data_IF_374961370869
#
_entry.id   IF_374961370869
#
_cell.length_a   1.000
_cell.length_b   1.000
_cell.length_c   1.000
_cell.angle_alpha   90.00
_cell.angle_beta   90.00
_cell.angle_gamma   90.00
#
_symmetry.space_group_name_H-M   'P 1'
#
loop_
_entity.id
_entity.type
_entity.pdbx_description
1 polymer ?
#
# COMPACT_ATOMS: atom_id res chain seq x y z
N UNK A 1 -43.81 79.55 -14.23
CA UNK A 1 -44.02 78.87 -13.21
C UNK A 1 -43.05 78.09 -13.72
N UNK A 2 -41.80 77.60 -12.91
CA UNK A 2 -40.61 76.60 -12.79
C UNK A 2 -41.31 74.95 -12.80
N UNK A 3 -40.79 74.12 -13.65
CA UNK A 3 -40.67 72.69 -12.82
C UNK A 3 -39.83 71.88 -13.35
N UNK A 4 -39.41 71.82 -11.87
CA UNK A 4 -37.76 71.34 -11.41
C UNK A 4 -37.61 69.67 -11.65
N UNK A 5 -36.91 69.05 -12.83
CA UNK A 5 -36.97 68.21 -13.23
C UNK A 5 -35.73 67.39 -12.47
N UNK A 6 -35.72 66.53 -11.73
CA UNK A 6 -35.15 65.83 -10.79
C UNK A 6 -35.19 64.39 -11.40
N UNK A 7 -34.62 63.94 -12.66
CA UNK A 7 -34.06 62.60 -13.04
C UNK A 7 -32.92 62.52 -12.70
N UNK A 8 -32.06 61.37 -12.14
CA UNK A 8 -30.52 61.17 -12.03
C UNK A 8 -29.90 60.37 -11.08
N UNK A 9 -30.82 59.97 -9.89
CA UNK A 9 -29.80 59.04 -9.03
C UNK A 9 -30.14 57.64 -8.95
N UNK A 10 -31.48 56.83 -9.57
CA UNK A 10 -31.65 55.53 -10.05
C UNK A 10 -30.92 54.48 -10.84
N UNK A 11 -30.27 55.21 -11.55
CA UNK A 11 -29.33 54.58 -12.31
C UNK A 11 -28.12 53.89 -12.02
N UNK A 12 -27.65 54.46 -11.05
CA UNK A 12 -26.10 53.98 -10.62
C UNK A 12 -25.75 52.87 -9.53
N UNK A 13 -27.12 52.42 -9.17
CA UNK A 13 -27.54 52.06 -7.99
C UNK A 13 -27.21 49.79 -8.28
N UNK A 14 -27.75 49.92 -9.38
CA UNK A 14 -28.02 48.26 -10.20
C UNK A 14 -26.54 48.40 -11.37
N UNK A 15 -26.33 48.90 -11.56
CA UNK A 15 -24.81 48.56 -12.05
C UNK A 15 -24.04 47.59 -11.34
N UNK A 16 -23.75 48.29 -10.11
CA UNK A 16 -22.88 47.64 -9.30
C UNK A 16 -22.73 46.65 -8.78
N UNK A 17 -24.27 46.24 -8.64
CA UNK A 17 -24.56 45.07 -7.93
C UNK A 17 -24.34 43.62 -9.15
N UNK A 18 -24.57 43.86 -10.71
CA UNK A 18 -24.64 42.97 -11.56
C UNK A 18 -23.09 42.85 -11.72
N UNK A 19 -21.74 43.48 -11.53
CA UNK A 19 -20.63 43.19 -11.54
C UNK A 19 -20.29 42.37 -10.79
N UNK A 20 -20.17 42.69 -9.17
CA UNK A 20 -19.71 41.89 -8.40
C UNK A 20 -20.54 40.35 -8.29
N UNK A 21 -21.75 39.91 -8.64
CA UNK A 21 -22.24 38.69 -9.03
C UNK A 21 -21.66 38.06 -10.15
N UNK A 22 -21.51 38.68 -11.43
CA UNK A 22 -20.38 37.66 -12.22
C UNK A 22 -19.12 37.76 -11.76
N UNK A 23 -18.47 38.38 -11.19
CA UNK A 23 -16.94 38.13 -10.63
C UNK A 23 -17.00 36.94 -9.81
N UNK A 24 -18.41 36.38 -8.63
CA UNK A 24 -18.16 35.68 -7.73
C UNK A 24 -18.56 34.11 -8.86
N UNK A 25 -19.83 34.40 -9.98
CA UNK A 25 -19.96 33.16 -10.47
C UNK A 25 -18.90 32.85 -11.18
N UNK A 26 -18.12 33.38 -12.26
CA UNK A 26 -17.14 33.74 -12.78
C UNK A 26 -15.97 32.85 -12.14
N UNK A 27 -15.65 33.39 -10.62
CA UNK A 27 -14.86 32.82 -9.64
C UNK A 27 -14.91 31.57 -9.27
N UNK A 28 -16.40 31.49 -9.42
CA UNK A 28 -17.00 29.56 -8.49
C UNK A 28 -16.65 28.55 -10.12
N UNK A 29 -17.30 29.39 -11.22
CA UNK A 29 -16.84 28.50 -12.52
C UNK A 29 -14.78 27.99 -12.61
N UNK A 30 -14.10 28.96 -12.26
CA UNK A 30 -13.11 28.90 -12.50
C UNK A 30 -12.26 27.97 -11.35
N UNK A 31 -12.70 27.60 -10.22
CA UNK A 31 -11.87 27.17 -8.97
C UNK A 31 -12.87 25.59 -9.01
N UNK A 32 -13.84 25.16 -10.08
CA UNK A 32 -14.42 24.09 -10.30
C UNK A 32 -13.84 23.32 -11.17
N UNK A 33 -13.26 23.92 -12.42
CA UNK A 33 -12.49 23.43 -13.61
C UNK A 33 -11.36 23.06 -12.88
N UNK A 34 -10.41 23.46 -12.51
CA UNK A 34 -9.04 23.54 -11.70
C UNK A 34 -9.19 22.25 -10.78
N UNK A 35 -10.70 21.82 -10.02
CA UNK A 35 -10.02 20.50 -9.62
C UNK A 35 -10.65 19.16 -10.51
N UNK A 36 -11.38 19.61 -11.46
CA UNK A 36 -12.05 18.04 -12.21
C UNK A 36 -10.81 17.60 -12.90
N UNK A 37 -10.02 18.98 -13.59
CA UNK A 37 -8.81 18.69 -14.08
C UNK A 37 -7.79 17.79 -13.91
N UNK A 38 -7.60 18.23 -12.31
CA UNK A 38 -6.41 17.52 -11.21
C UNK A 38 -6.88 16.37 -10.89
N UNK A 39 -8.37 15.83 -10.90
CA UNK A 39 -8.58 15.01 -10.36
C UNK A 39 -8.82 13.78 -11.75
N UNK A 40 -8.58 14.47 -12.93
CA UNK A 40 -8.58 13.35 -14.17
C UNK A 40 -7.36 13.61 -14.73
N UNK A 41 -6.36 14.38 -14.41
CA UNK A 41 -5.14 13.69 -14.70
C UNK A 41 -4.44 12.72 -13.54
N UNK A 42 -4.81 12.39 -12.19
CA UNK A 42 -4.19 11.77 -11.08
C UNK A 42 -4.91 10.57 -11.73
N UNK A 43 -5.77 10.07 -12.64
CA UNK A 43 -6.54 8.69 -12.34
C UNK A 43 -6.36 7.97 -13.65
N UNK A 44 -5.84 8.61 -14.82
CA UNK A 44 -5.41 7.72 -15.46
C UNK A 44 -3.60 8.12 -15.91
N UNK A 45 -2.71 8.85 -14.78
CA UNK A 45 -1.47 8.89 -14.80
C UNK A 45 -0.22 7.82 -14.80
N UNK A 46 -1.12 6.82 -13.72
CA UNK A 46 -0.04 5.54 -12.89
C UNK A 46 -0.35 4.16 -13.92
N UNK A 47 -1.46 4.04 -15.14
CA UNK A 47 -1.70 2.68 -15.16
C UNK A 47 -0.82 2.08 -15.90
N UNK A 48 -0.45 2.07 -16.47
CA UNK A 48 0.99 1.71 -17.33
C UNK A 48 1.64 0.98 -16.06
N UNK A 49 2.69 1.89 -15.11
CA UNK A 49 3.11 1.18 -13.78
C UNK A 49 2.74 -0.11 -13.09
N UNK A 50 0.58 0.98 -12.82
CA UNK A 50 0.10 -0.48 -12.17
C UNK A 50 0.08 -1.67 -12.69
N UNK A 51 -0.43 -1.47 -13.92
CA UNK A 51 -0.56 -3.21 -14.63
C UNK A 51 0.71 -3.71 -14.66
N UNK A 52 2.43 -2.98 -15.19
CA UNK A 52 3.21 -4.01 -14.98
C UNK A 52 3.50 -4.43 -14.36
N UNK A 53 3.18 -3.77 -12.87
CA UNK A 53 3.63 -4.12 -11.43
C UNK A 53 2.61 -5.35 -10.99
N UNK A 54 1.02 -4.86 -11.48
CA UNK A 54 0.09 -6.39 -11.24
C UNK A 54 0.62 -7.44 -12.32
N UNK A 55 1.36 -7.50 -13.21
CA UNK A 55 1.82 -8.60 -14.25
C UNK A 55 2.73 -9.17 -13.37
N UNK A 56 4.12 -8.29 -13.48
CA UNK A 56 5.19 -9.15 -12.31
C UNK A 56 4.36 -9.48 -11.06
N UNK A 57 3.75 -9.18 -10.43
CA UNK A 57 3.32 -9.96 -8.98
C UNK A 57 2.49 -11.12 -9.54
N UNK A 58 1.63 -10.94 -10.27
CA UNK A 58 1.01 -12.04 -11.14
C UNK A 58 1.92 -13.67 -11.15
N UNK A 59 3.13 -13.14 -11.91
CA UNK A 59 4.00 -14.16 -12.61
C UNK A 59 5.31 -14.58 -10.94
N UNK A 60 5.07 -13.47 -10.04
CA UNK A 60 5.39 -14.07 -9.23
C UNK A 60 5.02 -15.17 -8.34
N UNK A 61 3.67 -14.84 -8.22
CA UNK A 61 2.76 -15.87 -6.99
C UNK A 61 3.46 -17.50 -8.22
N UNK A 62 3.13 -16.97 -9.20
CA UNK A 62 2.73 -18.26 -10.19
C UNK A 62 3.81 -19.27 -10.41
N UNK A 63 4.51 -18.62 -10.17
CA UNK A 63 6.17 -19.14 -10.23
C UNK A 63 7.14 -19.42 -8.56
N UNK A 64 6.32 -18.89 -7.69
CA UNK A 64 6.59 -19.03 -6.38
C UNK A 64 5.66 -20.31 -5.68
N UNK A 65 4.47 -20.82 -6.35
CA UNK A 65 3.88 -21.25 -5.77
C UNK A 65 3.10 -20.81 -4.59
N UNK A 66 2.91 -20.09 -3.90
CA UNK A 66 2.45 -19.58 -2.50
C UNK A 66 1.33 -19.13 -2.79
N UNK A 67 0.15 -19.25 -1.80
CA UNK A 67 -0.98 -18.16 -1.96
C UNK A 67 -0.55 -16.57 -1.17
N UNK A 68 -1.73 -15.87 -1.54
CA UNK A 68 -1.97 -14.68 -1.29
C UNK A 68 -2.72 -14.39 0.17
N UNK A 69 -2.46 -13.10 1.18
CA UNK A 69 -3.37 -13.47 1.90
C UNK A 69 -3.24 -11.52 2.08
N UNK A 70 -4.17 -10.67 2.22
CA UNK A 70 -4.56 -9.59 2.20
C UNK A 70 -3.77 -8.69 3.82
N UNK A 71 -3.89 -7.59 3.91
CA UNK A 71 -3.41 -7.06 5.64
C UNK A 71 -4.35 -7.25 6.24
N UNK A 72 -5.77 -7.31 5.54
CA UNK A 72 -7.04 -7.41 6.71
C UNK A 72 -7.35 -8.74 7.39
N UNK A 73 -7.03 -9.20 6.34
CA UNK A 73 -7.03 -11.23 6.85
C UNK A 73 -6.23 -11.74 7.62
N UNK A 74 -5.00 -11.58 7.60
CA UNK A 74 -3.87 -11.53 7.88
C UNK A 74 -4.02 -10.89 9.83
N UNK A 75 -4.57 -9.68 9.67
CA UNK A 75 -5.01 -9.01 10.96
C UNK A 75 -6.16 -10.31 11.58
N UNK A 76 -7.07 -10.84 11.02
CA UNK A 76 -8.33 -11.48 11.51
C UNK A 76 -7.67 -12.59 11.97
N UNK A 77 -6.65 -13.21 11.12
CA UNK A 77 -6.09 -14.34 11.48
C UNK A 77 -5.14 -14.11 12.88
N UNK A 78 -5.01 -13.43 13.39
CA UNK A 78 -4.35 -12.76 14.63
C UNK A 78 -5.29 -12.68 15.46
N UNK A 79 -6.18 -12.01 15.46
CA UNK A 79 -7.32 -11.56 16.16
C UNK A 79 -7.66 -13.13 17.01
N UNK A 80 -8.21 -14.00 15.82
CA UNK A 80 -8.29 -15.15 16.21
C UNK A 80 -7.54 -16.06 16.69
N UNK A 81 -6.31 -15.87 16.82
CA UNK A 81 -4.96 -16.16 17.33
C UNK A 81 -4.64 -17.59 16.55
N UNK A 82 -5.13 -17.76 15.24
CA UNK A 82 -4.81 -18.97 14.64
C UNK A 82 -3.15 -19.43 14.51
N UNK A 83 -3.01 -20.68 14.37
CA UNK A 83 -1.53 -21.45 14.52
C UNK A 83 -0.86 -20.68 13.28
N UNK A 84 0.11 -19.96 13.40
CA UNK A 84 0.87 -19.90 12.07
C UNK A 84 2.24 -19.06 12.41
N UNK A 85 2.99 -19.21 11.60
CA UNK A 85 4.05 -18.04 11.22
C UNK A 85 4.63 -16.90 10.22
N UNK A 86 4.34 -15.86 11.21
CA UNK A 86 4.79 -14.81 10.59
C UNK A 86 6.36 -14.79 10.12
N UNK A 87 6.66 -14.01 8.93
CA UNK A 87 8.34 -13.72 8.58
C UNK A 87 7.85 -12.57 8.12
N UNK A 88 8.75 -11.51 9.22
CA UNK A 88 9.56 -10.69 8.72
C UNK A 88 11.06 -10.57 7.62
N UNK A 89 10.76 -10.38 6.47
CA UNK A 89 11.92 -10.24 5.28
C UNK A 89 13.37 -9.14 5.38
N UNK A 90 12.56 -7.98 6.11
CA UNK A 90 13.28 -7.18 6.06
C UNK A 90 14.80 -7.16 6.72
N UNK A 91 15.43 -5.95 6.45
CA UNK A 91 16.50 -5.87 7.39
C UNK A 91 16.46 -5.75 8.91
N UNK A 92 17.47 -6.28 9.67
CA UNK A 92 17.14 -6.23 10.87
C UNK A 92 16.94 -4.88 11.88
N UNK A 93 18.38 -4.20 11.68
CA UNK A 93 18.71 -2.79 12.43
C UNK A 93 17.55 -1.91 11.59
N UNK A 94 17.63 -2.40 9.95
CA UNK A 94 16.73 -0.61 9.73
C UNK A 94 15.16 -1.02 9.54
N UNK A 95 14.79 -2.47 9.48
CA UNK A 95 13.22 -1.96 9.36
C UNK A 95 12.64 -2.83 10.55
N UNK A 96 13.58 -4.14 11.28
CA UNK A 96 12.66 -4.90 11.72
C UNK A 96 12.30 -4.40 13.51
N UNK A 97 13.55 -3.88 13.75
CA UNK A 97 13.67 -3.39 15.41
C UNK A 97 12.83 -2.23 15.40
N UNK A 98 12.60 -1.58 14.31
CA UNK A 98 11.66 -0.39 14.53
C UNK A 98 10.21 -0.32 14.65
N UNK A 99 9.87 -1.27 13.30
CA UNK A 99 8.43 -2.07 13.54
C UNK A 99 8.76 -3.15 12.96
N UNK A 100 7.72 -3.81 13.59
CA UNK A 100 7.33 -5.26 12.89
C UNK A 100 5.77 -5.55 12.80
N UNK A 101 5.08 -6.61 11.95
CA UNK A 101 3.78 -7.27 12.20
C UNK A 101 3.88 -7.82 14.11
N UNK A 102 3.35 -8.36 14.90
CA UNK A 102 3.33 -8.78 16.10
C UNK A 102 3.48 -10.24 15.86
N UNK A 103 4.44 -10.94 16.35
CA UNK A 103 4.62 -12.12 16.60
C UNK A 103 5.33 -12.68 15.47
N UNK A 104 5.64 -11.83 14.53
CA UNK A 104 6.79 -11.78 13.68
C UNK A 104 8.27 -12.47 13.30
N UNK A 105 9.04 -13.42 13.12
CA UNK A 105 10.29 -13.62 13.65
C UNK A 105 10.96 -13.26 11.80
N UNK A 106 11.93 -12.99 12.47
CA UNK A 106 13.19 -12.19 11.09
C UNK A 106 14.02 -13.17 10.62
N UNK A 107 13.79 -12.90 9.10
CA UNK A 107 15.03 -13.22 8.32
C UNK A 107 15.27 -12.17 6.75
N UNK A 108 16.49 -12.19 7.20
CA UNK A 108 16.69 -10.76 5.49
C UNK A 108 17.10 -11.79 4.48
N UNK A 109 15.70 -11.65 3.45
CA UNK A 109 16.52 -11.76 1.77
C UNK A 109 16.61 -10.18 1.32
N UNK A 110 17.57 -10.63 -0.13
CA UNK A 110 17.67 -9.78 -1.47
C UNK A 110 16.26 -8.96 -1.57
N UNK A 111 16.60 -8.40 -2.53
CA UNK A 111 15.01 -7.11 -2.81
C UNK A 111 14.93 -8.09 -4.59
N UNK A 112 16.09 -8.63 -5.05
CA UNK A 112 16.45 -9.22 -6.29
C UNK A 112 15.80 -10.72 -5.95
N UNK A 113 15.37 -11.56 -7.40
CA UNK A 113 15.03 -12.77 -7.07
C UNK A 113 16.26 -13.71 -7.00
N UNK A 114 15.63 -14.45 -6.08
CA UNK A 114 16.88 -15.54 -5.55
C UNK A 114 16.57 -16.95 -6.80
N UNK A 115 18.25 -16.72 -7.71
CA UNK A 115 18.12 -17.90 -8.44
C UNK A 115 18.68 -19.36 -7.33
N UNK A 116 18.97 -19.39 -6.44
CA UNK A 116 20.16 -20.04 -5.50
C UNK A 116 19.77 -19.66 -4.33
N UNK A 117 19.68 -20.58 -3.11
CA UNK A 117 19.67 -20.62 -2.09
C UNK A 117 20.78 -21.22 -1.57
N UNK A 118 21.93 -20.43 -0.75
CA UNK A 118 22.93 -21.04 -0.18
C UNK A 118 22.67 -21.51 0.81
N UNK A 119 24.21 -22.97 1.45
CA UNK A 119 23.32 -24.04 2.48
C UNK A 119 23.30 -22.64 4.00
N UNK A 120 23.75 -21.98 3.93
CA UNK A 120 24.05 -21.28 5.34
C UNK A 120 22.39 -20.36 5.52
N UNK A 121 21.97 -19.38 4.47
CA UNK A 121 20.54 -19.31 4.28
C UNK A 121 19.73 -20.29 4.24
N UNK A 122 19.88 -21.57 3.88
CA UNK A 122 19.06 -22.40 3.69
C UNK A 122 18.87 -23.16 5.08
N UNK A 123 19.90 -23.56 5.54
CA UNK A 123 20.04 -23.86 7.30
C UNK A 123 18.71 -23.17 8.07
N UNK A 124 19.06 -21.53 8.00
CA UNK A 124 18.64 -20.56 8.75
C UNK A 124 17.38 -20.48 8.66
N UNK A 125 16.89 -20.60 6.87
CA UNK A 125 15.12 -20.64 6.89
C UNK A 125 14.61 -22.01 7.44
N UNK A 126 15.47 -23.24 7.36
CA UNK A 126 14.89 -24.09 7.97
C UNK A 126 14.45 -24.45 9.41
N UNK A 127 15.38 -23.64 10.06
CA UNK A 127 15.35 -23.55 11.35
C UNK A 127 14.89 -22.64 11.85
N UNK A 128 14.20 -21.58 11.16
CA UNK A 128 13.25 -20.44 11.49
C UNK A 128 11.76 -21.36 11.35
N UNK A 129 11.60 -21.76 9.81
CA UNK A 129 10.37 -22.36 9.70
C UNK A 129 10.16 -23.50 10.37
N UNK A 130 11.14 -24.41 11.13
CA UNK A 130 10.86 -25.53 11.97
C UNK A 130 9.87 -26.90 11.00
N UNK A 131 10.14 -28.23 11.75
CA UNK A 131 10.26 -29.01 11.12
C UNK A 131 8.45 -29.67 10.38
N UNK A 132 7.83 -29.19 10.51
CA UNK A 132 6.14 -29.78 10.36
C UNK A 132 5.91 -28.20 9.13
N UNK A 133 6.05 -29.67 8.10
CA UNK A 133 5.86 -28.84 6.42
C UNK A 133 4.30 -28.61 6.32
N UNK A 134 3.54 -28.66 7.13
CA UNK A 134 2.29 -28.37 7.03
C UNK A 134 1.72 -26.93 7.85
N UNK A 135 2.81 -26.20 8.79
CA UNK A 135 2.61 -25.08 9.21
C UNK A 135 2.12 -23.77 8.38
N UNK A 136 0.80 -23.10 8.69
CA UNK A 136 0.62 -21.95 8.03
C UNK A 136 1.95 -20.98 8.25
N UNK A 137 2.38 -20.66 7.16
CA UNK A 137 3.74 -19.08 6.99
C UNK A 137 3.18 -17.68 6.10
N UNK A 138 3.27 -17.11 6.30
CA UNK A 138 2.91 -15.84 5.82
C UNK A 138 4.30 -15.04 5.74
N UNK A 139 5.05 -14.46 4.91
CA UNK A 139 5.74 -13.93 4.46
C UNK A 139 6.06 -12.66 4.04
N UNK A 140 5.75 -11.60 4.66
CA UNK A 140 6.06 -9.84 4.19
C UNK A 140 7.58 -9.41 4.30
N UNK A 141 7.21 -8.28 3.65
CA UNK A 141 8.44 -7.08 3.43
C UNK A 141 7.78 -5.74 4.00
N UNK A 142 8.50 -4.97 3.14
CA UNK A 142 8.35 -3.18 3.69
C UNK A 142 6.87 -2.81 2.43
N UNK A 143 6.95 -3.31 1.25
CA UNK A 143 5.88 -2.92 0.83
C UNK A 143 5.27 -3.46 -0.77
N UNK A 144 4.26 -3.78 -1.88
CA UNK A 144 3.93 -4.03 -2.76
C UNK A 144 5.03 -4.62 -3.71
N UNK A 145 6.12 -3.74 -3.81
CA UNK A 145 6.94 -3.61 -4.95
C UNK A 145 8.34 -4.54 -4.67
N UNK A 146 8.61 -4.91 -3.10
CA UNK A 146 9.53 -5.26 -2.73
C UNK A 146 9.56 -6.98 -2.92
N UNK A 147 10.84 -7.40 -3.45
CA UNK A 147 10.61 -8.56 -3.49
C UNK A 147 11.37 -9.73 -2.71
N UNK A 148 11.62 -9.00 -1.45
CA UNK A 148 12.29 -10.03 -0.72
C UNK A 148 11.41 -11.16 -0.07
N UNK A 149 9.74 -10.88 0.32
CA UNK A 149 9.03 -11.50 0.71
C UNK A 149 8.83 -12.73 -0.20
N UNK A 150 8.65 -12.33 -1.40
CA UNK A 150 8.29 -13.34 -2.77
C UNK A 150 9.59 -14.51 -2.14
N UNK A 151 11.16 -13.74 -2.20
CA UNK A 151 11.98 -15.13 -1.93
C UNK A 151 11.93 -15.91 -1.07
N UNK A 152 11.47 -15.33 0.40
CA UNK A 152 10.66 -16.41 1.34
C UNK A 152 9.81 -17.09 0.89
N UNK A 153 8.83 -16.57 0.85
CA UNK A 153 8.04 -17.65 0.45
C UNK A 153 7.86 -18.77 -0.83
N UNK A 154 8.93 -18.09 -1.82
CA UNK A 154 9.22 -19.08 -3.21
C UNK A 154 9.68 -20.29 -2.28
N UNK A 155 11.17 -19.98 -1.25
CA UNK A 155 12.40 -20.90 -1.09
C UNK A 155 11.41 -21.84 0.14
N UNK A 156 10.25 -21.51 0.69
CA UNK A 156 9.84 -22.23 1.54
C UNK A 156 8.78 -23.26 1.11
N UNK A 157 8.34 -22.74 0.15
CA UNK A 157 7.15 -23.86 -1.12
C UNK A 157 8.52 -25.16 -1.39
N UNK A 158 9.89 -24.11 -1.68
CA UNK A 158 10.57 -25.25 -3.04
C UNK A 158 11.38 -26.08 -1.76
N UNK A 159 11.64 -25.87 -0.26
CA UNK A 159 11.99 -26.78 0.81
C UNK A 159 10.71 -27.97 1.29
N UNK A 160 9.49 -27.36 0.41
CA UNK A 160 8.48 -28.65 0.68
C UNK A 160 7.18 -28.14 1.57
N UNK A 161 7.68 -26.74 1.84
CA UNK A 161 6.04 -26.43 2.95
C UNK A 161 5.13 -26.06 1.87
N UNK A 162 3.57 -26.71 2.74
CA UNK A 162 2.67 -26.67 1.49
C UNK A 162 1.84 -25.71 2.27
N UNK A 163 1.67 -25.01 3.31
CA UNK A 163 0.95 -23.82 3.39
C UNK A 163 1.86 -22.48 3.51
N UNK A 164 1.77 -21.74 2.66
CA UNK A 164 2.71 -20.63 2.17
C UNK A 164 1.81 -19.32 1.71
N UNK A 165 2.14 -18.52 2.57
CA UNK A 165 1.30 -17.03 1.78
C UNK A 165 2.24 -15.73 1.91
N UNK A 166 2.17 -15.19 1.24
CA UNK A 166 2.55 -13.73 1.29
C UNK A 166 1.65 -12.56 1.25
N UNK A 167 1.85 -11.94 2.11
CA UNK A 167 1.01 -10.15 2.36
C UNK A 167 1.84 -9.40 1.92
N UNK A 168 1.52 -8.84 0.31
CA UNK A 168 2.21 -8.31 -0.53
C UNK A 168 2.56 -6.44 0.01
N UNK A 169 1.19 -6.16 0.46
CA UNK A 169 1.28 -4.84 1.19
C UNK A 169 2.08 -4.52 2.41
N UNK A 170 2.87 -5.83 2.82
CA UNK A 170 4.00 -5.66 4.13
C UNK A 170 3.72 -4.72 4.97
N UNK A 171 4.93 -4.29 5.69
CA UNK A 171 4.83 -3.41 7.11
C UNK A 171 3.99 -2.10 6.59
N UNK A 172 3.93 -1.56 5.33
CA UNK A 172 3.48 0.02 5.32
C UNK A 172 1.93 0.06 4.88
N UNK A 173 1.69 -1.42 4.14
CA UNK A 173 -0.16 -1.52 4.65
C UNK A 173 -0.39 -1.76 5.75
N UNK A 174 -0.02 -2.36 6.96
CA UNK A 174 -0.45 -2.66 7.89
C UNK A 174 -0.17 -1.24 8.57
N UNK A 175 0.53 -0.16 8.58
CA UNK A 175 0.62 0.81 9.22
C UNK A 175 -0.33 1.64 9.21
N UNK A 176 -0.81 1.50 8.07
CA UNK A 176 -1.87 2.35 7.20
C UNK A 176 -2.74 1.73 7.06
N UNK A 177 -3.68 0.71 7.71
CA UNK A 177 -4.51 0.51 8.68
C UNK A 177 -4.65 0.53 9.78
N UNK A 178 -3.63 1.42 10.60
CA UNK A 178 -3.24 1.71 11.91
C UNK A 178 -3.51 0.49 12.73
N UNK A 179 -3.23 -0.81 12.47
CA UNK A 179 -2.89 -2.00 12.67
C UNK A 179 -1.45 -1.97 14.14
N UNK A 180 -1.68 -2.57 15.29
CA UNK A 180 -0.47 -2.61 16.24
C UNK A 180 0.52 -3.39 15.35
N UNK A 181 1.50 -2.21 15.85
CA UNK A 181 3.27 -3.27 15.43
C UNK A 181 4.40 -3.21 16.93
N UNK A 182 4.75 -4.30 16.91
CA UNK A 182 5.76 -4.62 17.42
C UNK A 182 7.36 -3.99 17.27
N UNK A 183 8.08 -3.36 18.65
CA UNK A 183 9.44 -3.16 17.61
C UNK A 183 10.05 -4.25 18.64
N UNK A 184 11.45 -4.70 17.62
CA UNK A 184 12.32 -5.43 17.87
C UNK A 184 13.41 -4.41 19.34
N UNK A 185 13.83 -6.19 20.15
CA UNK A 185 14.92 -5.05 21.37
C UNK A 185 16.52 -4.99 20.80
#
# INVERSE_FOLDING_TARGET
MKCDVRRGKFLSLFTAHYSLFTFLILGWIMTCSISATAYALEWGSKELETEKLAVQFANQVKKGGYGLVTTEELKEWLDKKEPMLIVDTMPLEDSYKKNHIPTALQIEFPVEEMSQLDEAKKAALEELLGPDKSRKIVSYCGFTKCGRSHNAAMWAVKLGYTNVYRQPGGIKAWMEADYPVEKGQ
#
